data_IF_651503210871
#
_entry.id   IF_651503210871
#
_cell.length_a   1.000
_cell.length_b   1.000
_cell.length_c   1.000
_cell.angle_alpha   90.00
_cell.angle_beta   90.00
_cell.angle_gamma   90.00
#
_symmetry.space_group_name_H-M   'P 1'
#
loop_
_entity.id
_entity.type
_entity.pdbx_description
1 polymer ?
#
# COMPACT_ATOMS: atom_id res chain seq x y z
N UNK A 1 -8.15 -14.85 -1.37
CA UNK A 1 -7.28 -16.24 -1.26
C UNK A 1 -5.70 -15.70 0.26
N UNK A 2 -6.11 -14.67 0.20
CA UNK A 2 -4.82 -14.02 1.18
C UNK A 2 -5.06 -14.98 2.68
N UNK A 3 -6.23 -14.43 3.17
CA UNK A 3 -7.03 -14.46 4.56
C UNK A 3 -6.97 -16.44 5.07
N UNK A 4 -6.88 -17.31 4.03
CA UNK A 4 -6.58 -18.37 4.72
C UNK A 4 -4.93 -18.33 4.70
N UNK A 5 -4.15 -17.91 4.18
CA UNK A 5 -2.96 -18.04 4.46
C UNK A 5 -2.41 -17.33 5.84
N UNK A 6 -3.09 -16.42 6.32
CA UNK A 6 -2.78 -15.64 8.06
C UNK A 6 -3.51 -16.53 8.83
N UNK A 7 -4.72 -16.63 8.45
CA UNK A 7 -5.10 -17.98 9.66
C UNK A 7 -4.17 -19.37 9.93
N UNK A 8 -3.88 -19.71 8.70
CA UNK A 8 -2.84 -20.73 8.49
C UNK A 8 -2.16 -20.61 9.03
N UNK A 9 -1.60 -19.41 8.96
CA UNK A 9 0.34 -18.96 9.75
C UNK A 9 0.17 -18.77 11.56
N UNK A 10 -1.18 -18.41 11.81
CA UNK A 10 -1.52 -17.94 13.40
C UNK A 10 -1.56 -19.01 14.10
N UNK A 11 -2.36 -20.10 13.12
CA UNK A 11 -2.79 -21.57 13.92
C UNK A 11 -1.38 -22.12 13.89
N UNK A 12 -0.74 -22.29 12.73
CA UNK A 12 0.76 -23.26 12.85
C UNK A 12 1.67 -22.65 13.33
N UNK A 13 1.78 -21.10 13.98
CA UNK A 13 2.41 -19.80 15.03
C UNK A 13 4.01 -20.34 14.09
N UNK A 14 3.59 -19.81 12.53
CA UNK A 14 5.04 -19.68 11.77
C UNK A 14 5.76 -18.46 12.04
N UNK A 15 7.14 -18.75 12.08
CA UNK A 15 8.29 -18.19 12.70
C UNK A 15 8.52 -17.82 11.60
N UNK A 16 9.27 -16.46 11.39
CA UNK A 16 10.00 -16.26 10.06
C UNK A 16 11.65 -15.93 10.67
N UNK A 17 12.45 -15.79 9.67
CA UNK A 17 14.11 -15.44 10.28
C UNK A 17 14.45 -14.12 9.83
N UNK A 18 14.61 -13.62 10.95
CA UNK A 18 14.60 -11.77 11.11
C UNK A 18 15.45 -11.55 12.63
N UNK A 19 16.80 -11.24 12.72
CA UNK A 19 17.44 -11.23 13.58
C UNK A 19 16.99 -12.36 15.06
N UNK A 20 16.83 -13.65 14.55
CA UNK A 20 15.85 -14.12 15.72
C UNK A 20 14.70 -15.06 14.91
N UNK A 21 14.13 -15.51 15.37
CA UNK A 21 12.66 -15.86 14.93
C UNK A 21 11.32 -15.11 15.10
N UNK A 22 10.62 -14.28 14.57
CA UNK A 22 9.92 -13.34 14.55
C UNK A 22 8.34 -13.85 14.26
N UNK A 23 7.04 -13.40 14.55
CA UNK A 23 5.70 -14.39 14.21
C UNK A 23 5.34 -13.22 13.04
N UNK A 24 4.23 -13.72 12.46
CA UNK A 24 3.49 -12.77 11.49
C UNK A 24 2.89 -11.38 11.80
N UNK A 25 2.92 -11.10 13.30
CA UNK A 25 2.25 -10.10 13.27
C UNK A 25 3.89 -9.03 13.68
N UNK A 26 4.74 -9.37 14.15
CA UNK A 26 6.35 -8.52 14.23
C UNK A 26 6.42 -7.91 12.83
N UNK A 27 5.96 -9.12 11.50
CA UNK A 27 6.49 -8.57 10.15
C UNK A 27 5.66 -7.25 9.58
N UNK A 28 4.31 -7.29 10.44
CA UNK A 28 3.42 -5.35 10.06
C UNK A 28 4.41 -4.34 10.59
N UNK A 29 5.59 -4.92 11.54
CA UNK A 29 6.43 -3.68 11.84
C UNK A 29 7.56 -3.42 11.32
N UNK A 30 7.47 -4.05 10.40
CA UNK A 30 9.33 -4.16 9.93
C UNK A 30 9.28 -3.21 8.59
N UNK A 31 10.17 -2.33 8.18
CA UNK A 31 10.35 -1.78 7.08
C UNK A 31 9.92 -3.05 5.67
N UNK A 32 10.07 -2.22 4.36
CA UNK A 32 9.93 -3.02 3.18
C UNK A 32 11.27 -3.35 3.16
N UNK A 33 12.64 -2.62 3.13
CA UNK A 33 13.97 -2.87 3.47
C UNK A 33 14.21 -4.37 4.17
N UNK A 34 13.31 -4.49 5.25
CA UNK A 34 13.84 -5.70 6.38
C UNK A 34 13.08 -6.96 5.81
N UNK A 35 11.51 -6.64 5.40
CA UNK A 35 10.39 -7.25 4.70
C UNK A 35 10.84 -8.16 3.71
N UNK A 36 12.19 -7.36 2.96
CA UNK A 36 12.92 -7.95 1.74
C UNK A 36 14.55 -9.18 1.99
N UNK A 37 14.56 -8.49 3.23
CA UNK A 37 15.83 -9.56 4.09
C UNK A 37 15.05 -10.96 4.18
N UNK A 38 13.79 -10.69 4.95
CA UNK A 38 12.95 -12.27 5.35
C UNK A 38 12.64 -12.71 4.45
N UNK A 39 12.62 -12.53 3.00
CA UNK A 39 11.78 -12.54 1.75
C UNK A 39 13.47 -13.39 0.60
N UNK A 40 14.55 -12.82 1.28
CA UNK A 40 15.57 -12.94 0.52
C UNK A 40 16.24 -14.33 0.96
N UNK A 41 16.22 -14.53 2.62
CA UNK A 41 16.31 -15.76 2.92
C UNK A 41 15.14 -16.67 2.92
N UNK A 42 14.11 -16.70 3.28
CA UNK A 42 13.19 -17.37 2.83
C UNK A 42 13.51 -18.36 1.08
N UNK A 43 13.56 -17.75 0.77
CA UNK A 43 13.92 -17.74 -0.72
C UNK A 43 15.23 -18.44 -1.32
N UNK A 44 16.05 -18.29 -0.50
CA UNK A 44 17.31 -19.48 -0.33
C UNK A 44 16.92 -20.57 -0.01
N UNK A 45 15.98 -21.15 1.40
CA UNK A 45 15.61 -22.04 1.76
C UNK A 45 15.14 -22.94 0.45
N UNK A 46 13.83 -22.30 -0.01
CA UNK A 46 13.86 -22.68 -0.89
C UNK A 46 14.04 -23.62 -2.11
N UNK A 47 15.30 -22.19 -2.75
CA UNK A 47 16.35 -23.21 -3.93
C UNK A 47 17.42 -24.01 -3.43
N UNK A 48 17.87 -24.41 -1.88
CA UNK A 48 18.55 -25.21 -1.08
C UNK A 48 17.38 -26.50 -1.27
N UNK A 49 16.40 -26.50 -0.68
CA UNK A 49 15.33 -27.89 -0.49
C UNK A 49 15.08 -28.39 -2.10
N UNK A 50 15.44 -27.42 -3.07
CA UNK A 50 14.74 -28.04 -4.62
C UNK A 50 16.08 -28.40 -4.96
N UNK A 51 17.40 -28.19 -4.29
CA UNK A 51 18.73 -28.72 -4.79
C UNK A 51 19.05 -29.92 -4.65
N UNK A 52 18.52 -30.35 -3.42
CA UNK A 52 18.38 -31.44 -2.39
C UNK A 52 17.78 -32.82 -2.54
N UNK A 53 16.99 -31.71 -2.92
CA UNK A 53 15.92 -33.39 -3.65
C UNK A 53 15.53 -33.45 -5.17
N UNK A 54 16.12 -34.92 -5.38
CA UNK A 54 15.94 -35.15 -6.92
C UNK A 54 15.07 -36.22 -6.37
N UNK A 55 13.67 -36.41 -5.35
CA UNK A 55 12.49 -36.62 -5.95
C UNK A 55 11.24 -35.18 -5.73
N UNK A 56 10.84 -34.80 -7.08
CA UNK A 56 10.14 -33.61 -6.89
C UNK A 56 8.50 -33.85 -6.00
N UNK A 57 8.59 -34.21 -5.12
CA UNK A 57 7.58 -34.32 -4.17
C UNK A 57 7.49 -33.54 -3.22
N UNK A 58 6.75 -32.41 -3.30
CA UNK A 58 6.42 -31.16 -2.15
C UNK A 58 6.37 -31.53 -1.08
N UNK A 59 7.29 -31.78 -0.66
CA UNK A 59 7.35 -31.69 1.36
C UNK A 59 6.32 -30.58 1.95
N UNK A 60 5.75 -30.75 3.13
CA UNK A 60 4.73 -29.83 4.04
C UNK A 60 6.14 -28.80 4.21
N UNK A 61 6.95 -29.16 3.90
CA UNK A 61 7.92 -28.26 4.64
C UNK A 61 8.18 -26.96 3.77
N UNK A 62 8.02 -27.19 2.43
CA UNK A 62 7.62 -26.71 1.00
C UNK A 62 6.79 -25.87 0.74
N UNK A 63 5.44 -26.72 1.42
CA UNK A 63 4.32 -26.11 1.07
C UNK A 63 4.53 -24.73 2.38
N UNK A 64 4.74 -24.66 3.73
CA UNK A 64 4.69 -23.76 4.66
C UNK A 64 5.97 -22.73 4.23
N UNK A 65 7.32 -23.16 3.67
CA UNK A 65 7.62 -22.05 3.35
C UNK A 65 6.92 -21.17 1.92
N UNK A 66 6.66 -21.74 1.27
CA UNK A 66 5.97 -21.13 0.07
C UNK A 66 4.65 -19.93 1.00
N UNK A 67 4.00 -20.62 1.47
CA UNK A 67 3.18 -20.09 2.34
C UNK A 67 3.47 -18.65 2.92
N UNK A 68 4.94 -18.83 3.49
CA UNK A 68 5.94 -17.98 4.35
C UNK A 68 5.94 -16.83 3.52
N UNK A 69 6.45 -17.00 2.22
CA UNK A 69 7.14 -16.22 1.07
C UNK A 69 5.45 -15.25 0.86
N UNK A 70 4.35 -15.74 0.50
CA UNK A 70 3.34 -14.98 -0.02
C UNK A 70 2.87 -14.46 0.74
N UNK A 71 3.11 -14.43 2.33
CA UNK A 71 2.52 -13.67 3.26
C UNK A 71 3.32 -12.45 3.43
N UNK A 72 4.65 -12.66 3.32
CA UNK A 72 5.62 -11.65 3.36
C UNK A 72 5.23 -10.78 2.37
N UNK A 73 5.10 -11.26 0.81
CA UNK A 73 4.88 -10.11 -0.60
C UNK A 73 3.71 -9.90 -0.56
N UNK A 74 2.64 -10.51 0.37
CA UNK A 74 1.14 -9.15 0.76
C UNK A 74 1.77 -8.41 1.15
N UNK A 75 1.98 -8.71 3.32
CA UNK A 75 2.91 -7.43 3.40
C UNK A 75 3.73 -6.17 3.12
N UNK A 76 4.07 -6.56 2.14
CA UNK A 76 5.31 -5.73 0.95
C UNK A 76 3.87 -5.01 0.36
N UNK A 77 3.02 -5.76 -0.13
CA UNK A 77 2.13 -5.23 -1.38
C UNK A 77 1.31 -4.38 -0.43
N UNK A 78 0.71 -4.49 0.27
CA UNK A 78 -0.40 -3.69 1.07
C UNK A 78 0.60 -2.08 1.69
N UNK A 79 1.84 -2.59 2.59
CA UNK A 79 2.58 -1.48 2.75
C UNK A 79 2.64 -0.34 1.63
N UNK A 80 2.92 -0.92 0.49
CA UNK A 80 3.46 -0.04 -0.50
C UNK A 80 1.51 0.80 -1.02
N UNK A 81 1.15 0.39 -1.19
CA UNK A 81 -0.64 0.63 -1.55
C UNK A 81 -0.50 2.02 -0.42
N UNK A 82 -0.57 1.46 0.61
CA UNK A 82 -0.85 2.68 1.53
C UNK A 82 -0.01 3.86 1.55
N UNK A 83 1.07 3.47 1.14
CA UNK A 83 2.81 4.96 1.34
C UNK A 83 2.20 5.19 -0.33
N UNK A 84 1.47 5.00 -1.30
CA UNK A 84 1.14 5.33 -2.53
C UNK A 84 -0.20 6.04 -2.44
N UNK A 85 -0.89 5.70 -1.58
CA UNK A 85 -2.14 5.88 -1.11
C UNK A 85 -1.92 7.69 -0.60
N UNK A 86 -1.14 7.49 0.79
CA UNK A 86 -1.03 8.66 1.75
C UNK A 86 -0.14 9.57 0.58
N UNK A 87 0.76 9.15 -0.31
CA UNK A 87 1.46 10.29 -1.59
C UNK A 87 0.18 10.80 -2.44
N UNK A 88 -0.39 10.34 -2.72
CA UNK A 88 -1.73 10.57 -3.36
C UNK A 88 -3.20 11.46 -2.81
N UNK A 89 -3.12 11.37 -1.49
CA UNK A 89 -4.09 12.00 -0.70
C UNK A 89 -3.31 13.61 -0.69
N UNK A 90 -2.14 13.30 -0.64
CA UNK A 90 -1.16 14.68 -0.57
C UNK A 90 -1.28 15.63 -1.56
N UNK A 91 -1.23 15.16 -3.01
CA UNK A 91 -1.11 15.27 -4.07
C UNK A 91 -2.68 15.74 -4.62
N UNK A 92 -3.60 15.20 -4.17
CA UNK A 92 -5.41 15.19 -4.39
C UNK A 92 -5.51 16.96 -4.22
N UNK A 93 -5.06 17.07 -2.59
CA UNK A 93 -5.12 17.87 -1.22
C UNK A 93 -4.53 19.32 -1.89
N UNK A 94 -3.07 19.25 -2.71
CA UNK A 94 -2.74 20.18 -3.38
C UNK A 94 -3.20 20.69 -4.77
N UNK A 95 -3.34 19.67 -5.39
CA UNK A 95 -4.42 20.25 -6.74
C UNK A 95 -5.53 20.63 -6.49
N UNK A 96 -6.40 20.14 -5.58
CA UNK A 96 -7.57 20.63 -5.33
C UNK A 96 -7.63 22.10 -5.13
N UNK A 97 -6.34 22.39 -3.94
CA UNK A 97 -6.37 23.83 -3.43
C UNK A 97 -6.05 25.05 -4.94
N UNK A 98 -5.04 24.47 -5.38
CA UNK A 98 -5.08 24.85 -6.75
C UNK A 98 -6.16 24.96 -8.01
N UNK A 99 -6.91 24.40 -7.69
CA UNK A 99 -7.89 24.29 -8.52
C UNK A 99 -8.92 25.36 -7.98
N UNK A 100 -8.84 25.09 -6.91
CA UNK A 100 -10.18 25.83 -6.17
C UNK A 100 -9.43 27.86 -6.33
N UNK A 101 -8.65 27.80 -6.18
CA UNK A 101 -7.72 29.52 -6.06
C UNK A 101 -7.89 29.68 -7.90
N UNK A 102 -7.76 29.21 -8.65
CA UNK A 102 -8.01 29.19 -9.90
C UNK A 102 -8.89 29.31 -10.44
N UNK A 103 -10.28 28.67 -9.89
CA UNK A 103 -11.76 28.98 -9.85
C UNK A 103 -12.39 30.38 -9.53
N UNK A 104 -11.65 30.40 -8.04
CA UNK A 104 -12.01 31.85 -7.73
C UNK A 104 -11.31 32.81 -8.74
N UNK A 105 -10.31 33.26 -8.35
CA UNK A 105 -9.62 34.12 -9.69
C UNK A 105 -10.27 34.25 -11.10
N UNK A 106 -10.57 33.62 -11.50
CA UNK A 106 -11.80 33.48 -12.58
C UNK A 106 -13.16 33.93 -12.98
N UNK A 107 -13.38 33.44 -11.53
CA UNK A 107 -15.01 34.05 -11.15
C UNK A 107 -14.67 35.76 -10.74
N UNK A 108 -13.60 35.67 -9.90
CA UNK A 108 -13.57 37.49 -9.67
C UNK A 108 -13.02 38.17 -10.85
N UNK A 109 -12.19 37.91 -12.21
CA UNK A 109 -11.71 38.09 -13.42
C UNK A 109 -13.02 38.46 -13.81
N UNK A 110 -14.14 37.39 -14.10
CA UNK A 110 -15.59 37.82 -14.85
C UNK A 110 -16.34 38.68 -14.07
N UNK A 111 -16.75 38.70 -12.71
CA UNK A 111 -17.44 39.97 -12.15
C UNK A 111 -16.76 41.18 -12.27
N UNK A 112 -15.49 41.17 -12.33
CA UNK A 112 -14.62 42.29 -13.01
C UNK A 112 -14.92 42.98 -14.02
N UNK A 113 -15.02 41.94 -15.26
CA UNK A 113 -15.60 41.93 -16.49
C UNK A 113 -16.57 42.25 -16.69
N UNK A 114 -17.36 42.29 -15.84
CA UNK A 114 -19.19 42.41 -15.96
C UNK A 114 -19.23 43.94 -15.92
N UNK A 115 -20.32 44.21 -16.70
CA UNK A 115 -21.06 45.54 -16.90
C UNK A 115 -21.42 45.98 -15.50
N UNK A 116 -21.49 47.40 -15.23
CA UNK A 116 -22.22 47.89 -13.79
C UNK A 116 -23.79 47.55 -14.18
N UNK A 117 -24.17 47.83 -14.99
CA UNK A 117 -25.90 47.02 -15.09
C UNK A 117 -25.66 45.59 -15.37
N UNK A 118 -25.19 44.74 -15.26
CA UNK A 118 -25.15 42.82 -15.23
C UNK A 118 -25.20 43.32 -13.73
N UNK A 119 -24.04 43.80 -12.94
CA UNK A 119 -23.94 43.87 -11.73
C UNK A 119 -24.88 44.38 -11.08
N UNK A 120 -25.33 45.09 -11.19
CA UNK A 120 -26.51 45.60 -10.42
C UNK A 120 -27.80 44.77 -10.15
N UNK A 121 -27.92 44.32 -11.81
CA UNK A 121 -28.94 43.08 -11.73
C UNK A 121 -28.89 41.96 -10.55
N UNK A 122 -27.38 41.68 -10.60
CA UNK A 122 -26.79 40.45 -10.12
C UNK A 122 -27.63 41.27 -8.59
N UNK A 123 -27.01 42.03 -7.99
CA UNK A 123 -27.34 42.67 -6.83
C UNK A 123 -29.13 42.76 -6.05
N UNK A 124 -29.94 43.22 -7.64
CA UNK A 124 -31.20 43.32 -7.18
C UNK A 124 -31.89 42.24 -6.91
N UNK A 125 -31.27 40.78 -7.54
CA UNK A 125 -31.90 39.08 -7.63
C UNK A 125 -31.64 38.83 -6.49
N UNK A 126 -30.53 39.54 -5.18
CA UNK A 126 -30.00 39.25 -4.07
C UNK A 126 -30.97 39.67 -2.41
N UNK A 127 -31.47 40.95 -3.36
CA UNK A 127 -32.29 41.48 -2.15
C UNK A 127 -33.71 40.96 -2.87
#
# INVERSE_FOLDING_TARGET
>A
MSENLFVLATKNNYQFPFRGMINVIDLWDLSVQDLDSVFKTLNREVKKSEEESLLSSKSKEDEVIANKIEIVKYIVSVKLAEKEARENERKNKETRQRLLEIKAKRQDAALENMSDEELDKMLAQLG
#
